data_IF_548541072682
#
_entry.id   IF_548541072682
#
_cell.length_a   1.000
_cell.length_b   1.000
_cell.length_c   1.000
_cell.angle_alpha   90.00
_cell.angle_beta   90.00
_cell.angle_gamma   90.00
#
_symmetry.space_group_name_H-M   'P 1'
#
loop_
_entity.id
_entity.type
_entity.pdbx_description
1 polymer ?
#
# COMPACT_ATOMS: atom_id res chain seq x y z
N UNK A 1 -1.07 -3.17 1.56
CA UNK A 1 -1.01 -1.62 0.78
C UNK A 1 -2.32 -1.71 0.71
N UNK A 2 -2.72 -0.23 1.59
CA UNK A 2 -3.67 0.88 1.09
C UNK A 2 -3.09 1.72 0.23
N UNK A 3 -4.06 2.02 -0.86
CA UNK A 3 -3.89 2.59 -1.98
C UNK A 3 -4.76 2.97 -2.59
N UNK A 4 -4.84 3.58 -3.80
CA UNK A 4 -5.76 4.20 -4.62
C UNK A 4 -5.56 3.82 -6.31
N UNK A 5 -6.53 3.30 -6.70
CA UNK A 5 -6.42 2.70 -8.54
C UNK A 5 -5.69 4.34 -9.46
N UNK A 6 -6.20 5.30 -8.65
CA UNK A 6 -5.55 6.29 -9.86
C UNK A 6 -4.63 7.19 -8.88
N UNK A 7 -3.76 6.74 -8.22
CA UNK A 7 -2.80 7.00 -7.62
C UNK A 7 -1.52 6.94 -8.18
N UNK A 8 -0.88 7.94 -8.76
CA UNK A 8 0.84 7.02 -9.25
C UNK A 8 1.50 6.75 -8.55
N UNK A 9 1.97 7.01 -7.55
CA UNK A 9 3.01 6.38 -5.89
C UNK A 9 2.23 4.56 -6.19
N UNK A 10 1.47 4.60 -6.23
CA UNK A 10 0.47 3.46 -5.97
C UNK A 10 0.96 2.45 -7.03
N UNK A 11 0.49 3.00 -8.21
CA UNK A 11 0.52 2.58 -10.21
C UNK A 11 2.89 2.15 -10.20
N UNK A 12 3.30 3.27 -9.42
CA UNK A 12 4.48 3.14 -9.14
C UNK A 12 5.08 2.08 -8.04
N UNK A 13 4.44 2.36 -7.03
CA UNK A 13 4.93 0.82 -6.29
C UNK A 13 4.29 -0.33 -6.90
N UNK A 14 2.87 -0.48 -7.14
CA UNK A 14 2.76 -1.86 -8.06
C UNK A 14 4.13 -2.56 -9.26
N UNK A 15 4.55 -1.20 -9.91
CA UNK A 15 5.26 -1.94 -10.98
C UNK A 15 7.02 -2.31 -10.28
N UNK A 16 7.22 -1.65 -9.10
CA UNK A 16 8.26 -2.33 -8.75
C UNK A 16 8.08 -4.11 -8.41
N UNK A 17 6.79 -4.14 -7.94
CA UNK A 17 6.77 -5.57 -7.68
C UNK A 17 6.27 -6.63 -9.21
N UNK A 18 6.19 -5.76 -9.87
CA UNK A 18 5.25 -6.38 -11.14
C UNK A 18 4.66 -7.65 -10.81
N UNK A 19 4.67 -8.36 -11.69
CA UNK A 19 3.83 -9.97 -11.62
C UNK A 19 3.34 -10.17 -10.09
N UNK A 20 4.99 -10.00 -9.15
CA UNK A 20 4.37 -10.56 -7.82
C UNK A 20 3.31 -9.74 -7.12
N UNK A 21 2.95 -8.92 -7.46
CA UNK A 21 2.59 -7.44 -6.33
C UNK A 21 0.89 -8.55 -6.21
N UNK A 22 0.66 -9.06 -7.25
CA UNK A 22 -0.94 -10.06 -7.12
C UNK A 22 -0.48 -11.24 -5.59
N UNK A 23 0.87 -10.95 -4.75
CA UNK A 23 0.77 -11.70 -3.13
C UNK A 23 0.78 -10.77 -2.63
N UNK A 24 0.26 -9.75 -3.02
CA UNK A 24 0.33 -8.27 -2.04
C UNK A 24 -1.08 -8.36 -1.48
N UNK A 25 -1.22 -8.17 -0.12
CA UNK A 25 -2.59 -7.44 0.53
C UNK A 25 -2.79 -6.07 0.08
N UNK A 26 -3.51 -6.01 -1.18
CA UNK A 26 -3.84 -4.31 -1.38
C UNK A 26 -5.30 -4.08 -1.02
N UNK A 27 -5.32 -3.27 -0.28
CA UNK A 27 -6.93 -2.69 -0.38
C UNK A 27 -7.02 -1.41 -1.24
N UNK A 28 -7.87 -1.48 -1.76
CA UNK A 28 -8.63 -0.07 -2.45
C UNK A 28 -9.18 0.69 -1.64
N UNK A 29 -8.80 1.85 -1.29
CA UNK A 29 -9.03 3.20 -0.41
C UNK A 29 -9.95 3.99 -1.47
N UNK A 30 -9.38 4.11 -2.72
CA UNK A 30 -10.80 5.17 -3.18
C UNK A 30 -12.28 4.75 -3.51
N UNK A 31 -13.07 5.15 -3.17
CA UNK A 31 -14.34 5.00 -3.88
C UNK A 31 -14.46 5.02 -5.41
N UNK A 32 -15.40 3.99 -5.97
CA UNK A 32 -15.36 4.06 -7.63
C UNK A 32 -15.32 5.57 -8.33
N UNK A 33 -16.04 6.88 -7.86
CA UNK A 33 -15.99 7.81 -8.35
C UNK A 33 -15.06 9.07 -8.25
N UNK A 34 -14.15 8.39 -7.02
CA UNK A 34 -13.18 9.03 -6.62
C UNK A 34 -13.32 10.55 -5.27
N UNK A 35 -14.81 10.09 -4.99
CA UNK A 35 -15.50 11.12 -3.93
C UNK A 35 -14.71 11.23 -2.89
N UNK A 36 -14.47 10.18 -2.04
CA UNK A 36 -13.52 9.95 -0.90
C UNK A 36 -13.06 8.67 -0.78
N UNK A 37 -13.05 8.41 0.56
CA UNK A 37 -12.30 6.79 0.76
C UNK A 37 -13.22 5.92 1.17
N UNK A 38 -12.98 4.73 0.91
CA UNK A 38 -13.72 3.46 1.97
C UNK A 38 -13.52 3.83 2.87
N UNK A 39 -14.80 2.75 3.94
CA UNK A 39 -14.80 2.61 4.95
C UNK A 39 -13.69 2.33 5.79
N UNK A 40 -13.00 1.30 5.56
CA UNK A 40 -12.10 0.37 6.39
C UNK A 40 -11.26 1.53 6.42
N UNK A 41 -10.40 2.14 5.20
CA UNK A 41 -9.49 3.23 5.09
C UNK A 41 -9.67 4.00 5.73
N UNK A 42 -10.89 4.68 6.31
CA UNK A 42 -10.95 5.71 6.95
C UNK A 42 -10.71 5.14 8.35
N UNK A 43 -10.88 3.75 9.04
CA UNK A 43 -11.47 3.54 10.13
C UNK A 43 -10.00 3.31 10.45
N UNK A 44 -9.11 2.76 9.32
CA UNK A 44 -7.38 2.83 9.83
C UNK A 44 -6.08 4.12 9.97
N UNK A 45 -7.39 5.08 9.67
CA UNK A 45 -6.65 6.74 9.58
C UNK A 45 -5.69 6.78 8.68
N UNK A 46 -5.84 6.29 7.13
CA UNK A 46 -5.20 6.08 6.44
C UNK A 46 -5.43 7.75 6.02
N UNK A 47 -4.00 8.68 5.46
CA UNK A 47 -3.91 9.59 5.47
C UNK A 47 -3.28 9.58 4.14
N UNK A 48 -2.69 9.14 3.22
CA UNK A 48 -1.77 9.34 2.60
C UNK A 48 -1.61 7.87 1.44
N UNK A 49 -1.38 8.22 0.08
CA UNK A 49 -1.47 6.69 -0.57
C UNK A 49 -0.23 6.38 -1.33
N UNK A 50 1.10 5.07 -1.79
CA UNK A 50 0.40 4.27 -0.87
C UNK A 50 0.65 4.26 0.40
N UNK A 51 0.48 3.55 1.38
CA UNK A 51 0.03 3.39 2.62
C UNK A 51 1.18 1.85 2.94
N UNK A 52 1.53 1.64 3.69
CA UNK A 52 2.19 -0.09 3.72
C UNK A 52 2.09 -0.19 5.45
N UNK A 53 0.89 -1.28 6.01
CA UNK A 53 0.75 -1.59 7.47
C UNK A 53 1.55 -3.33 7.46
N UNK A 54 2.52 -3.02 8.04
CA UNK A 54 3.29 -4.00 8.42
C UNK A 54 2.95 -5.14 9.66
N UNK A 55 3.37 -6.18 9.83
CA UNK A 55 3.11 -6.97 10.60
C UNK A 55 3.22 -6.78 12.41
N UNK A 56 3.98 -6.37 12.48
CA UNK A 56 3.65 -5.34 13.47
C UNK A 56 3.11 -4.22 13.89
N UNK A 57 2.50 -3.78 13.13
CA UNK A 57 1.25 -2.72 13.10
C UNK A 57 2.02 -1.49 12.76
N UNK A 58 3.50 -1.31 12.61
CA UNK A 58 4.32 -0.02 12.08
C UNK A 58 3.68 0.41 11.00
N UNK A 59 3.86 1.39 10.07
CA UNK A 59 3.70 2.11 9.07
C UNK A 59 5.06 2.93 8.40
N UNK A 60 4.69 2.38 6.71
CA UNK A 60 5.66 3.45 6.04
C UNK A 60 4.81 3.64 5.10
N UNK A 61 5.02 5.37 4.66
CA UNK A 61 3.91 6.16 3.35
C UNK A 61 4.78 6.36 2.46
N UNK A 62 4.10 6.47 0.92
CA UNK A 62 4.54 6.50 0.00
C UNK A 62 5.52 5.37 -0.75
N UNK A 63 6.02 5.40 -1.88
CA UNK A 63 7.01 4.21 -2.46
C UNK A 63 7.69 4.12 -1.70
N UNK A 64 7.81 2.55 -1.60
CA UNK A 64 9.12 1.95 -0.36
C UNK A 64 10.22 1.32 -1.91
N UNK A 65 11.22 1.00 -1.44
CA UNK A 65 12.07 -0.24 -2.12
C UNK A 65 12.05 -1.13 -1.43
N UNK A 66 11.88 -2.04 -2.30
CA UNK A 66 11.13 -3.73 -2.11
C UNK A 66 12.39 -4.19 -1.36
N UNK A 67 13.57 -3.97 -1.31
CA UNK A 67 14.57 -4.25 -0.06
C UNK A 67 14.11 -3.86 1.11
N UNK A 68 13.69 -2.37 1.39
CA UNK A 68 13.03 -1.86 2.68
C UNK A 68 12.21 -2.71 3.00
N UNK A 69 10.79 -2.90 2.28
CA UNK A 69 9.57 -4.07 2.50
C UNK A 69 9.96 -5.41 2.83
N UNK A 70 11.00 -5.65 2.19
CA UNK A 70 11.77 -6.93 2.91
C UNK A 70 12.09 -7.45 3.91
N UNK A 71 13.02 -6.14 4.50
CA UNK A 71 13.75 -6.43 5.54
C UNK A 71 12.97 -6.11 6.94
N UNK A 72 11.70 -4.50 6.64
CA UNK A 72 10.52 -5.26 7.39
C UNK A 72 9.50 -5.59 7.56
N UNK A 73 9.28 -6.42 6.70
CA UNK A 73 8.35 -8.12 6.89
C UNK A 73 9.49 -9.33 7.60
N UNK A 74 10.40 -8.84 7.98
CA UNK A 74 11.13 -9.86 8.66
C UNK A 74 11.76 -10.86 7.36
N UNK A 75 11.83 -10.81 5.77
CA UNK A 75 11.83 -11.82 4.91
C UNK A 75 13.66 -11.78 4.92
N UNK A 76 14.78 -13.00 5.76
CA UNK A 76 15.62 -13.06 5.77
C UNK A 76 16.20 -13.50 4.01
N UNK A 77 17.15 -12.80 3.50
CA UNK A 77 17.59 -13.28 2.90
C UNK A 77 18.70 -13.83 2.50
#
# INVERSE_FOLDING_TARGET
MYGAFWCSHCAEQKQLFGSAFQNINYVECSLPDRSGQTQICKEKNITGYPTWELADGSRLEGVQPLGILAQRAGCAW
#
